data_IF_789652071929
#
_entry.id   IF_789652071929
#
_cell.length_a   1.000
_cell.length_b   1.000
_cell.length_c   1.000
_cell.angle_alpha   90.00
_cell.angle_beta   90.00
_cell.angle_gamma   90.00
#
_symmetry.space_group_name_H-M   'P 1'
#
loop_
_entity.id
_entity.type
_entity.pdbx_description
1 polymer ?
#
# COMPACT_ATOMS: atom_id res chain seq x y z
N UNK A 1 -13.02 -21.17 -5.95
CA UNK A 1 -12.36 -19.56 -6.01
C UNK A 1 -12.63 -18.57 -4.72
N UNK A 2 -13.80 -18.90 -3.66
CA UNK A 2 -13.95 -18.21 -2.48
C UNK A 2 -12.78 -17.76 -1.59
N UNK A 3 -12.14 -18.80 -1.15
CA UNK A 3 -10.82 -18.96 -0.67
C UNK A 3 -9.73 -17.94 -1.29
N UNK A 4 -9.30 -17.85 -2.59
CA UNK A 4 -8.64 -17.14 -3.37
C UNK A 4 -8.84 -15.66 -2.96
N UNK A 5 -10.34 -15.45 -3.16
CA UNK A 5 -10.35 -14.11 -3.19
C UNK A 5 -10.34 -13.84 -1.93
N UNK A 6 -10.25 -14.14 -0.36
CA UNK A 6 -10.41 -14.12 0.60
C UNK A 6 -9.13 -13.32 1.03
N UNK A 7 -8.27 -14.69 0.69
CA UNK A 7 -6.86 -14.42 0.67
C UNK A 7 -5.99 -13.32 0.42
N UNK A 8 -6.68 -12.82 -1.33
CA UNK A 8 -5.95 -11.60 -2.00
C UNK A 8 -6.78 -10.29 -0.94
N UNK A 9 -7.74 -10.36 -0.74
CA UNK A 9 -8.39 -9.28 0.15
C UNK A 9 -7.68 -9.31 1.33
N UNK A 10 -7.25 -10.27 2.49
CA UNK A 10 -6.42 -10.10 3.64
C UNK A 10 -4.73 -9.41 2.68
N UNK A 11 -4.54 -9.80 2.06
CA UNK A 11 -2.90 -9.99 1.81
C UNK A 11 -2.94 -8.01 0.75
N UNK A 12 -4.12 -7.70 0.55
CA UNK A 12 -4.68 -6.65 0.15
C UNK A 12 -4.26 -5.50 0.98
N UNK A 13 -5.28 -5.44 2.08
CA UNK A 13 -5.89 -4.98 3.52
C UNK A 13 -4.44 -4.48 4.28
N UNK A 14 -4.01 -5.61 4.43
CA UNK A 14 -2.32 -6.14 5.39
C UNK A 14 -1.39 -5.06 4.29
N UNK A 15 -1.40 -4.65 3.39
CA UNK A 15 -0.75 -4.04 2.48
C UNK A 15 -0.88 -2.30 2.08
N UNK A 16 -1.70 -2.39 2.30
CA UNK A 16 -2.75 -1.44 2.23
C UNK A 16 -2.40 -0.62 3.78
N UNK A 17 -2.84 -1.03 5.04
CA UNK A 17 -2.43 -0.52 6.06
C UNK A 17 -0.92 -0.71 6.41
N UNK A 18 0.04 -1.21 6.15
CA UNK A 18 1.13 -1.16 5.87
C UNK A 18 1.98 0.46 5.41
N UNK A 19 1.34 0.61 4.43
CA UNK A 19 1.82 1.70 3.66
C UNK A 19 1.38 2.64 4.21
N UNK A 20 -0.26 2.55 4.72
CA UNK A 20 -0.67 3.93 5.43
C UNK A 20 -0.02 3.91 7.05
N UNK A 21 0.23 2.74 7.22
CA UNK A 21 1.35 3.20 8.78
C UNK A 21 2.42 3.72 8.36
N UNK A 22 3.03 3.16 7.55
CA UNK A 22 4.63 3.50 7.29
C UNK A 22 4.48 5.30 7.01
N UNK A 23 3.59 5.70 6.23
CA UNK A 23 3.03 7.16 6.26
C UNK A 23 2.86 8.04 7.63
N UNK A 24 2.49 7.07 8.11
CA UNK A 24 2.12 8.32 9.39
C UNK A 24 3.70 8.28 10.25
N UNK A 25 4.16 6.47 10.17
CA UNK A 25 5.57 6.72 10.90
C UNK A 25 6.50 8.00 9.98
N UNK A 26 6.43 7.96 9.04
CA UNK A 26 7.80 8.95 8.32
C UNK A 26 7.15 10.15 8.74
N UNK A 27 6.14 11.07 8.48
CA UNK A 27 5.53 12.08 9.29
C UNK A 27 5.48 12.64 10.31
N UNK A 28 5.25 11.63 11.22
CA UNK A 28 5.20 11.91 12.99
C UNK A 28 6.55 11.54 13.48
N UNK A 29 7.38 10.47 13.62
CA UNK A 29 8.84 10.36 13.95
C UNK A 29 9.76 9.59 12.98
N UNK A 30 10.04 10.67 12.41
CA UNK A 30 11.00 10.54 11.37
C UNK A 30 12.51 9.66 11.84
N UNK A 31 12.68 9.90 12.94
CA UNK A 31 14.04 10.08 13.57
C UNK A 31 14.05 8.26 13.40
N UNK A 32 12.78 7.73 14.16
CA UNK A 32 13.03 6.21 14.37
C UNK A 32 12.96 5.44 12.27
N UNK A 33 12.21 5.95 11.63
CA UNK A 33 12.14 5.15 10.78
C UNK A 33 13.29 5.36 9.82
N UNK A 34 14.13 6.50 9.78
CA UNK A 34 15.54 6.38 9.22
C UNK A 34 16.02 5.47 9.72
N UNK A 35 16.79 5.54 11.40
CA UNK A 35 17.00 4.76 11.65
C UNK A 35 16.80 2.80 11.31
N UNK A 36 15.69 2.64 11.18
CA UNK A 36 14.71 1.01 10.60
C UNK A 36 15.17 0.92 9.48
N UNK A 37 15.08 2.01 8.51
CA UNK A 37 15.39 2.37 7.14
C UNK A 37 16.96 1.98 6.82
N UNK A 38 17.80 2.76 7.58
CA UNK A 38 19.36 2.56 7.31
C UNK A 38 20.05 1.53 7.80
N UNK A 39 19.44 0.64 8.95
CA UNK A 39 19.44 -0.27 9.38
C UNK A 39 18.93 -1.73 8.54
N UNK A 40 17.81 -1.63 7.78
CA UNK A 40 17.45 -2.53 6.94
C UNK A 40 18.17 -2.64 5.69
N UNK A 41 18.50 -1.09 5.02
CA UNK A 41 18.64 -1.11 3.48
C UNK A 41 20.21 -0.68 3.53
N UNK A 42 21.06 -0.53 4.57
CA UNK A 42 22.50 -0.07 4.63
C UNK A 42 22.48 1.29 3.58
N UNK A 43 21.57 2.26 3.66
CA UNK A 43 21.86 3.31 3.26
C UNK A 43 21.51 4.71 4.49
N UNK A 44 22.64 5.59 4.01
CA UNK A 44 22.23 6.80 4.52
C UNK A 44 21.51 7.48 3.97
N UNK A 45 20.49 7.36 4.42
CA UNK A 45 19.52 8.67 4.44
C UNK A 45 19.42 9.93 4.60
N UNK A 46 20.05 10.55 3.35
CA UNK A 46 20.33 12.50 3.55
C UNK A 46 18.33 13.04 3.50
N UNK A 47 18.48 13.99 4.28
CA UNK A 47 17.01 14.45 4.39
C UNK A 47 16.08 15.21 2.94
N UNK A 48 17.19 15.43 1.39
CA UNK A 48 16.16 14.89 0.11
C UNK A 48 15.61 13.53 0.01
N UNK A 49 16.30 12.62 0.61
CA UNK A 49 15.62 10.95 0.31
C UNK A 49 14.61 11.03 1.38
N UNK A 50 14.10 11.75 2.06
CA UNK A 50 12.80 12.05 2.78
C UNK A 50 11.88 12.28 1.80
N UNK A 51 11.92 13.11 1.12
CA UNK A 51 10.84 13.62 0.33
C UNK A 51 10.23 12.70 -1.03
N UNK A 52 12.31 11.95 -1.39
CA UNK A 52 11.14 10.30 -2.33
C UNK A 52 10.75 9.58 -1.57
N UNK A 53 11.19 9.06 -0.61
CA UNK A 53 10.53 8.19 0.53
C UNK A 53 8.51 8.16 0.79
N UNK A 54 8.36 9.46 1.12
CA UNK A 54 6.84 9.79 1.18
C UNK A 54 6.35 9.74 -0.49
N UNK A 55 6.89 10.24 -1.64
CA UNK A 55 6.38 10.63 -2.30
C UNK A 55 5.66 9.12 -2.69
N UNK A 56 7.30 7.97 -2.89
CA UNK A 56 6.94 6.79 -3.48
C UNK A 56 6.32 5.71 -2.67
N UNK A 57 6.02 6.19 -1.08
CA UNK A 57 4.96 5.15 -0.38
C UNK A 57 3.35 6.18 -0.75
N UNK A 58 3.31 7.41 -1.04
CA UNK A 58 1.87 7.72 -1.82
C UNK A 58 1.55 7.27 -2.91
N UNK A 59 2.45 7.45 -3.93
CA UNK A 59 2.35 6.42 -5.40
C UNK A 59 2.25 5.39 -5.17
N UNK A 60 2.40 4.38 -3.95
CA UNK A 60 2.34 3.22 -4.00
C UNK A 60 0.98 2.82 -3.14
N UNK A 61 0.25 3.61 -2.21
CA UNK A 61 -0.89 3.27 -1.82
C UNK A 61 -1.80 3.64 -2.95
N UNK A 62 -1.53 5.00 -3.82
CA UNK A 62 -2.53 5.47 -5.06
C UNK A 62 -2.77 4.25 -5.79
N UNK A 63 -1.36 3.59 -5.90
CA UNK A 63 -1.58 2.57 -7.14
C UNK A 63 -2.63 1.51 -6.53
N UNK A 64 -2.02 0.80 -5.55
CA UNK A 64 -2.81 -0.11 -4.60
C UNK A 64 -4.12 0.40 -4.48
N UNK A 65 -4.82 1.56 -4.16
CA UNK A 65 -5.95 1.62 -4.09
C UNK A 65 -6.96 1.81 -6.01
N UNK A 66 -6.13 2.45 -6.75
CA UNK A 66 -6.65 2.03 -7.81
C UNK A 66 -7.15 0.45 -8.39
N UNK A 67 -5.87 0.01 -7.88
CA UNK A 67 -5.83 -1.82 -7.94
C UNK A 67 -7.19 -2.53 -7.94
N UNK A 68 -7.74 -1.93 -6.19
CA UNK A 68 -9.00 -2.40 -5.30
C UNK A 68 -10.00 -2.20 -6.79
N UNK A 69 -10.22 -0.36 -6.49
CA UNK A 69 -11.29 -0.24 -7.25
C UNK A 69 -11.17 -0.71 -8.91
N UNK A 70 -10.83 -0.84 -9.56
CA UNK A 70 -10.61 -2.11 -10.62
C UNK A 70 -11.09 -3.65 -10.34
N UNK A 71 -10.38 -4.26 -8.92
CA UNK A 71 -11.12 -5.85 -8.53
C UNK A 71 -12.63 -5.44 -8.55
N UNK A 72 -12.91 -4.47 -7.00
CA UNK A 72 -14.58 -4.74 -6.98
C UNK A 72 -14.85 -4.29 -8.14
N UNK A 73 -14.86 -3.24 -9.09
CA UNK A 73 -15.46 -3.40 -10.17
C UNK A 73 -15.19 -4.89 -11.36
N UNK A 74 -14.60 -5.71 -11.30
CA UNK A 74 -14.52 -6.64 -12.25
C UNK A 74 -15.41 -7.61 -11.02
N UNK A 75 -15.26 -7.97 -9.72
CA UNK A 75 -15.83 -8.96 -9.01
C UNK A 75 -17.57 -8.08 -8.98
N UNK A 76 -17.96 -7.42 -9.51
CA UNK A 76 -19.22 -6.76 -9.19
C UNK A 76 -19.91 -6.77 -10.73
N UNK A 77 -19.02 -6.54 -11.46
CA UNK A 77 -19.45 -6.06 -12.56
C UNK A 77 -20.53 -7.41 -13.41
N UNK A 78 -20.03 -8.63 -12.68
CA UNK A 78 -20.34 -9.90 -13.06
C UNK A 78 -21.75 -10.25 -12.11
N UNK A 79 -22.47 -9.39 -11.49
CA UNK A 79 -23.14 -9.94 -11.03
C UNK A 79 -24.42 -9.06 -10.88
N UNK A 80 -24.36 -7.88 -11.72
CA UNK A 80 -25.61 -7.21 -12.14
C UNK A 80 -25.70 -6.92 -14.18
N UNK A 81 -24.81 -8.26 -14.50
CA UNK A 81 -25.20 -8.94 -16.00
C UNK A 81 -27.07 -9.54 -15.78
N UNK A 82 -28.10 -8.50 -16.59
CA UNK A 82 -28.98 -9.52 -16.47
C UNK A 82 -29.22 -11.19 -16.67
N UNK A 83 -29.41 -11.64 -15.94
CA UNK A 83 -28.91 -12.98 -16.55
C UNK A 83 -30.35 -13.33 -17.58
N UNK A 84 -30.11 -13.44 -19.18
CA UNK A 84 -30.86 -13.85 -19.86
C UNK A 84 -30.85 -15.14 -20.10
#
# INVERSE_FOLDING_TARGET
>A
MKMAESVFFYIFWFAWMFCFISLLSVEFIPSLVTQFYSRYFGLIFSDDAYGSLIATLLWSSLTLTIAIMMLIYLFFKGRDSPQF
#
